data_IF_292732065932
#
_entry.id   IF_292732065932
#
_cell.length_a   1.000
_cell.length_b   1.000
_cell.length_c   1.000
_cell.angle_alpha   90.00
_cell.angle_beta   90.00
_cell.angle_gamma   90.00
#
_symmetry.space_group_name_H-M   'P 1'
#
loop_
_entity.id
_entity.type
_entity.pdbx_description
1 polymer ?
#
# COMPACT_ATOMS: atom_id res chain seq x y z
N UNK A 1 -6.68 8.42 -18.92
CA UNK A 1 -5.43 8.05 -17.56
C UNK A 1 -5.64 9.23 -16.26
N UNK A 2 -6.81 10.17 -16.82
CA UNK A 2 -6.89 11.38 -15.77
C UNK A 2 -7.16 10.55 -14.38
N UNK A 3 -8.63 9.86 -14.69
CA UNK A 3 -9.05 9.37 -13.28
C UNK A 3 -7.83 8.46 -12.76
N UNK A 4 -6.77 7.86 -13.50
CA UNK A 4 -5.96 6.88 -12.76
C UNK A 4 -4.95 7.42 -12.03
N UNK A 5 -4.68 9.41 -12.15
CA UNK A 5 -3.86 9.84 -11.38
C UNK A 5 -4.45 10.89 -10.27
N UNK A 6 -5.93 10.82 -10.30
CA UNK A 6 -6.60 10.97 -9.43
C UNK A 6 -6.67 9.75 -8.25
N UNK A 7 -6.69 8.84 -8.94
CA UNK A 7 -6.66 7.30 -7.76
C UNK A 7 -5.13 7.64 -7.03
N UNK A 8 -4.21 8.17 -7.76
CA UNK A 8 -2.98 7.97 -6.96
C UNK A 8 -2.50 9.46 -6.25
N UNK A 9 -3.89 10.02 -6.19
CA UNK A 9 -3.35 11.96 -5.63
C UNK A 9 -4.11 10.88 -4.74
N UNK A 10 -5.23 10.71 -4.25
CA UNK A 10 -6.49 10.33 -3.64
C UNK A 10 -5.33 9.06 -2.44
N UNK A 11 -4.63 8.49 -2.89
CA UNK A 11 -3.97 7.57 -2.43
C UNK A 11 -2.94 8.47 -1.28
N UNK A 12 -2.36 9.19 -2.16
CA UNK A 12 -1.01 9.83 -1.48
C UNK A 12 -1.68 10.77 -0.22
N UNK A 13 -2.94 11.31 -0.24
CA UNK A 13 -3.06 12.03 0.70
C UNK A 13 -3.83 11.09 1.52
N UNK A 14 -4.48 10.22 1.33
CA UNK A 14 -4.55 8.67 2.64
C UNK A 14 -3.29 8.48 3.49
N UNK A 15 -2.52 7.99 2.37
CA UNK A 15 -0.85 7.72 3.30
C UNK A 15 -0.05 8.78 4.05
N UNK A 16 -0.52 10.16 3.49
CA UNK A 16 0.05 11.18 4.39
C UNK A 16 -0.77 11.18 5.29
N UNK A 17 -2.18 11.32 5.41
CA UNK A 17 -2.87 11.53 6.68
C UNK A 17 -2.61 10.35 7.89
N UNK A 18 -2.42 9.36 6.88
CA UNK A 18 -1.99 7.99 8.07
C UNK A 18 -0.70 8.16 8.92
N UNK A 19 0.48 8.85 7.99
CA UNK A 19 1.42 9.11 8.92
C UNK A 19 1.55 9.95 9.79
N UNK A 20 0.44 10.62 9.84
CA UNK A 20 0.27 12.23 10.53
C UNK A 20 -0.39 11.39 11.78
N UNK A 21 -1.04 10.62 11.71
CA UNK A 21 -2.18 9.53 12.97
C UNK A 21 -0.89 8.60 13.71
N UNK A 22 0.28 8.61 12.82
CA UNK A 22 1.80 7.49 13.29
C UNK A 22 2.14 8.44 14.03
N UNK A 23 2.02 9.74 14.14
CA UNK A 23 2.94 10.68 14.51
C UNK A 23 4.53 11.14 13.86
N UNK A 24 4.42 10.59 12.94
CA UNK A 24 5.72 11.03 12.03
C UNK A 24 5.84 12.12 11.87
N UNK A 25 6.99 12.67 11.77
CA UNK A 25 7.47 13.99 11.42
C UNK A 25 7.09 14.55 10.10
N UNK A 26 6.02 16.24 10.19
CA UNK A 26 5.86 16.53 8.85
C UNK A 26 6.80 16.38 7.79
N UNK A 27 7.79 16.80 7.94
CA UNK A 27 8.94 16.14 6.90
C UNK A 27 9.06 14.99 6.22
N UNK A 28 8.50 14.07 7.02
CA UNK A 28 8.89 12.89 6.71
C UNK A 28 7.29 11.87 6.35
N UNK A 29 6.66 12.65 6.38
CA UNK A 29 5.04 12.39 6.27
C UNK A 29 4.95 12.17 4.76
N UNK A 30 4.55 10.82 4.05
CA UNK A 30 4.64 10.24 3.02
C UNK A 30 4.15 11.88 1.63
N UNK A 31 4.61 11.79 0.55
CA UNK A 31 4.55 13.15 -0.34
C UNK A 31 4.97 12.10 -1.77
N UNK A 32 4.34 12.65 -2.48
CA UNK A 32 5.08 11.85 -4.19
C UNK A 32 6.19 13.11 -4.48
N UNK A 33 6.91 12.42 -5.01
CA UNK A 33 7.81 12.81 -5.65
C UNK A 33 7.55 13.92 -6.45
N UNK A 34 6.11 13.92 -7.59
CA UNK A 34 6.14 14.43 -8.86
C UNK A 34 4.32 14.95 -8.37
N UNK A 35 4.20 16.26 -8.63
CA UNK A 35 2.73 16.91 -8.08
C UNK A 35 2.16 16.32 -9.22
N UNK A 36 1.11 15.70 -8.80
CA UNK A 36 -0.59 15.70 -9.81
C UNK A 36 -1.46 17.05 -9.79
N UNK A 37 -1.54 17.72 -10.68
CA UNK A 37 -2.83 18.65 -10.75
C UNK A 37 -3.50 17.93 -12.03
N UNK A 38 -4.78 17.97 -11.97
CA UNK A 38 -5.96 17.68 -12.91
C UNK A 38 -5.56 16.78 -13.80
N UNK A 39 -5.13 17.16 -14.95
CA UNK A 39 -4.34 16.06 -16.28
C UNK A 39 -2.79 15.82 -16.20
N UNK A 40 -2.25 16.50 -15.50
CA UNK A 40 -0.64 16.94 -15.42
C UNK A 40 -0.11 16.54 -14.08
N UNK A 41 1.36 15.69 -14.59
CA UNK A 41 1.89 15.20 -13.50
C UNK A 41 3.23 15.95 -13.51
N UNK A 42 3.54 16.74 -12.92
CA UNK A 42 4.22 17.97 -12.54
C UNK A 42 3.84 19.09 -13.95
N UNK A 43 4.21 19.59 -14.66
CA UNK A 43 4.39 20.55 -15.57
C UNK A 43 3.80 19.55 -17.11
N UNK A 44 3.64 18.71 -17.40
CA UNK A 44 3.43 17.38 -18.55
C UNK A 44 2.39 16.92 -18.13
N UNK A 45 0.98 17.00 -19.36
CA UNK A 45 0.08 16.05 -19.62
C UNK A 45 -0.14 15.00 -20.09
N UNK A 46 -0.64 14.11 -19.08
CA UNK A 46 -1.59 12.47 -19.27
C UNK A 46 -1.95 12.26 -20.52
N UNK A 47 -2.58 13.00 -20.99
CA UNK A 47 -3.51 13.26 -22.06
C UNK A 47 -2.65 13.27 -23.58
N UNK A 48 -2.79 12.23 -24.44
CA UNK A 48 -1.89 12.01 -25.81
C UNK A 48 -3.06 13.04 -27.04
N UNK A 49 -2.83 14.09 -26.83
CA UNK A 49 -3.21 15.36 -27.65
C UNK A 49 -2.15 15.72 -28.98
N UNK A 50 -2.98 15.74 -29.88
CA UNK A 50 -2.10 15.38 -31.55
C UNK A 50 -1.56 17.73 -31.32
N UNK A 51 -1.88 18.35 -30.40
CA UNK A 51 -0.65 19.52 -29.92
C UNK A 51 0.22 19.22 -29.35
N UNK A 52 0.28 17.88 -28.52
CA UNK A 52 1.45 17.91 -27.73
C UNK A 52 2.26 17.42 -27.78
N UNK A 53 3.60 17.43 -27.57
CA UNK A 53 4.69 16.69 -28.01
C UNK A 53 5.23 15.05 -27.94
N UNK A 54 5.08 14.26 -28.10
CA UNK A 54 5.17 13.03 -27.91
C UNK A 54 6.21 12.73 -26.81
N UNK A 55 7.25 13.59 -26.44
CA UNK A 55 8.04 13.33 -25.52
C UNK A 55 7.68 13.68 -24.38
N UNK A 56 6.57 15.10 -23.97
CA UNK A 56 5.89 15.73 -22.82
C UNK A 56 5.19 14.58 -22.10
N UNK A 57 4.54 13.92 -23.34
CA UNK A 57 3.36 12.78 -22.92
C UNK A 57 4.27 11.34 -22.19
N UNK A 58 5.28 11.02 -22.89
CA UNK A 58 6.09 9.82 -22.32
C UNK A 58 6.85 10.15 -21.21
N UNK A 59 7.32 11.68 -20.93
CA UNK A 59 7.91 12.01 -19.50
C UNK A 59 6.54 12.10 -18.37
N UNK A 60 5.47 12.47 -18.90
CA UNK A 60 4.41 12.16 -17.99
C UNK A 60 4.06 11.03 -17.48
N UNK A 61 4.06 9.99 -18.38
CA UNK A 61 3.93 8.31 -17.62
C UNK A 61 5.66 8.34 -17.16
N UNK A 62 6.29 8.51 -17.09
CA UNK A 62 7.72 8.31 -16.87
C UNK A 62 7.15 8.42 -15.32
N UNK A 63 6.97 9.85 -15.17
CA UNK A 63 6.46 10.35 -13.66
C UNK A 63 5.47 9.90 -13.06
N UNK A 64 4.31 9.91 -13.48
CA UNK A 64 3.63 8.98 -12.84
C UNK A 64 4.15 6.98 -12.59
N UNK A 65 4.81 6.74 -13.09
CA UNK A 65 5.54 4.90 -12.74
C UNK A 65 6.36 5.28 -11.70
N UNK A 66 6.90 6.36 -11.45
CA UNK A 66 8.16 6.94 -10.19
C UNK A 66 6.94 7.21 -9.47
N UNK A 67 6.04 7.76 -9.21
CA UNK A 67 5.19 8.20 -8.37
C UNK A 67 4.55 6.59 -7.48
N UNK A 68 3.98 5.75 -8.46
CA UNK A 68 3.31 4.52 -8.56
C UNK A 68 4.80 3.92 -7.39
N UNK A 69 5.48 3.79 -7.88
CA UNK A 69 6.81 2.94 -6.85
C UNK A 69 6.86 3.75 -5.69
N UNK A 70 6.77 4.79 -5.50
CA UNK A 70 6.81 5.47 -4.16
C UNK A 70 5.67 5.03 -3.14
N UNK A 71 4.58 5.30 -3.99
CA UNK A 71 3.53 4.62 -3.19
C UNK A 71 3.43 3.07 -2.54
N UNK A 72 3.48 2.27 -3.76
CA UNK A 72 4.26 1.01 -3.24
C UNK A 72 5.25 0.72 -2.18
N UNK A 73 6.50 1.57 -2.12
CA UNK A 73 7.09 1.18 -1.65
C UNK A 73 6.57 1.76 -0.11
N UNK A 74 6.15 3.03 0.16
CA UNK A 74 5.05 3.04 1.23
C UNK A 74 4.18 2.15 1.77
N UNK A 75 3.70 1.74 0.99
CA UNK A 75 2.71 1.09 1.44
C UNK A 75 3.11 -0.70 1.75
N UNK A 76 4.30 -0.88 1.17
CA UNK A 76 4.84 -2.48 1.72
C UNK A 76 5.43 -2.03 2.94
N UNK A 77 5.49 -0.92 3.31
CA UNK A 77 6.50 -0.73 4.68
C UNK A 77 5.42 -0.49 5.53
N UNK A 78 3.98 -0.06 5.37
CA UNK A 78 3.02 0.40 6.33
C UNK A 78 2.37 -0.95 6.60
N UNK A 79 2.12 -1.97 5.71
CA UNK A 79 1.54 -3.24 5.48
C UNK A 79 2.69 -3.98 6.41
N UNK A 80 2.25 -4.62 7.68
CA UNK A 80 2.88 -5.94 8.59
C UNK A 80 2.14 -6.76 7.13
N UNK A 81 2.78 -7.47 6.10
CA UNK A 81 2.95 -8.45 4.96
C UNK A 81 3.67 -9.81 5.92
N UNK A 82 2.94 -10.21 6.91
CA UNK A 82 3.63 -11.30 7.35
C UNK A 82 3.92 -12.22 6.95
N UNK A 83 5.65 -12.60 6.49
CA UNK A 83 6.10 -13.40 5.22
C UNK A 83 5.09 -15.06 5.49
N UNK A 84 4.72 -15.90 4.63
CA UNK A 84 3.66 -16.69 4.56
C UNK A 84 3.90 -17.74 5.34
N UNK A 85 5.65 -17.69 5.62
CA UNK A 85 6.41 -18.63 6.29
C UNK A 85 5.99 -18.34 8.24
N UNK A 86 5.47 -17.88 8.52
CA UNK A 86 4.74 -17.42 9.74
C UNK A 86 3.72 -18.10 9.55
N UNK A 87 2.97 -17.91 9.21
CA UNK A 87 1.84 -19.13 8.88
C UNK A 87 1.99 -20.63 8.87
N UNK A 88 2.79 -20.95 8.33
CA UNK A 88 3.44 -22.35 8.38
C UNK A 88 3.76 -22.88 9.60
N UNK A 89 4.17 -21.87 10.34
CA UNK A 89 4.72 -22.46 11.87
C UNK A 89 3.70 -22.47 12.32
N UNK A 90 2.71 -22.23 12.69
CA UNK A 90 1.09 -22.09 13.43
C UNK A 90 0.29 -23.16 13.06
N UNK A 91 0.40 -23.69 11.91
CA UNK A 91 -0.37 -25.41 11.56
C UNK A 91 0.79 -26.06 11.84
N UNK A 92 2.08 -26.16 11.80
CA UNK A 92 3.31 -27.38 12.10
C UNK A 92 3.27 -27.74 13.78
N UNK A 93 2.85 -26.95 14.76
CA UNK A 93 2.28 -27.19 16.10
C UNK A 93 1.54 -27.72 16.68
N UNK A 94 0.75 -28.26 15.83
CA UNK A 94 -0.99 -28.42 15.89
C UNK A 94 -0.79 -29.83 15.38
N UNK A 95 0.07 -30.90 15.81
CA UNK A 95 -0.04 -32.43 15.16
C UNK A 95 -1.20 -32.93 16.03
N UNK A 96 -1.61 -34.01 15.77
CA UNK A 96 -3.06 -35.21 15.89
C UNK A 96 -3.21 -35.59 17.09
N UNK A 97 -4.02 -35.35 17.79
CA UNK A 97 -4.41 -36.30 19.05
C UNK A 97 -3.75 -37.45 19.06
N UNK A 98 -3.67 -37.64 20.54
CA UNK A 98 -3.62 -39.11 20.77
C UNK A 98 -5.20 -39.30 22.27
N UNK A 99 -6.17 -39.90 21.82
CA UNK A 99 -6.90 -40.77 22.59
C UNK A 99 -6.70 -41.19 24.11
N UNK A 100 -7.51 -40.83 25.27
CA UNK A 100 -8.72 -42.05 25.62
C UNK A 100 -9.21 -41.51 26.83
N UNK A 101 -10.85 -42.51 26.45
CA UNK A 101 -11.87 -41.55 27.30
C UNK A 101 -11.48 -42.65 28.58
N UNK A 102 -12.21 -41.88 29.42
CA UNK A 102 -12.85 -42.63 31.23
C UNK A 102 -12.89 -42.09 32.05
N UNK A 103 -14.29 -41.87 32.44
CA UNK A 103 -15.39 -42.21 33.58
C UNK A 103 -14.84 -41.20 34.84
N UNK A 104 -16.02 -40.43 35.35
CA UNK A 104 -16.02 -40.66 36.99
C UNK A 104 -15.89 -39.04 37.56
N UNK A 105 -16.58 -37.92 37.83
CA UNK A 105 -17.38 -38.39 38.80
C UNK A 105 -17.90 -36.48 39.23
N UNK A 106 -19.24 -36.59 39.72
CA UNK A 106 -19.59 -35.46 40.65
C UNK A 106 -18.88 -35.31 42.04
N UNK A 107 -18.95 -34.23 42.22
CA UNK A 107 -19.58 -33.28 43.26
C UNK A 107 -19.00 -31.88 43.62
N UNK A 108 -19.40 -31.00 43.99
CA UNK A 108 -19.56 -29.75 44.91
C UNK A 108 -18.41 -29.66 46.24
N UNK A 109 -18.62 -28.17 45.73
CA UNK A 109 -18.15 -27.00 47.01
C UNK A 109 -16.56 -26.50 46.18
#
# INVERSE_FOLDING_TARGET
>A
MILYLMCLKDFADFANSKDKENNIPLEKCFKLPYKIENDKVETYSITKSFNNKQESWTKALKYTLCNLKWVLNWFVGNTNVQPLSATVSLYAKRGPDSNNPSGKNLRNL
#
